data_IF_075199241547
#
_entry.id   IF_075199241547
#
_cell.length_a   1.000
_cell.length_b   1.000
_cell.length_c   1.000
_cell.angle_alpha   90.00
_cell.angle_beta   90.00
_cell.angle_gamma   90.00
#
_symmetry.space_group_name_H-M   'P 1'
#
loop_
_entity.id
_entity.type
_entity.pdbx_description
1 polymer ?
2 water ?
#
# COMPACT_ATOMS: atom_id res chain seq x y z
N UNK A 25 18.38 21.47 11.11
CA UNK A 25 18.55 20.87 9.79
C UNK A 25 17.22 20.42 9.19
N UNK A 26 17.14 20.46 7.86
CA UNK A 26 15.96 20.05 7.14
C UNK A 26 16.34 19.01 6.08
N UNK A 27 15.39 18.64 5.22
CA UNK A 27 15.65 17.61 4.22
C UNK A 27 16.65 18.08 3.16
N UNK A 28 16.43 19.28 2.64
CA UNK A 28 17.29 19.83 1.60
C UNK A 28 17.60 21.30 1.87
N UNK A 29 18.71 21.77 1.32
CA UNK A 29 19.03 23.20 1.37
C UNK A 29 18.48 23.85 0.10
N UNK A 30 18.30 23.02 -0.93
CA UNK A 30 17.69 23.43 -2.18
C UNK A 30 17.32 22.18 -2.97
N UNK A 31 16.75 22.37 -4.16
CA UNK A 31 16.34 21.26 -5.01
C UNK A 31 17.50 20.31 -5.30
N UNK A 32 18.67 20.89 -5.57
CA UNK A 32 19.85 20.09 -5.88
C UNK A 32 20.95 20.23 -4.83
N UNK A 33 20.57 20.61 -3.62
CA UNK A 33 21.54 20.76 -2.54
C UNK A 33 21.12 20.00 -1.29
N UNK A 34 21.98 19.08 -0.86
CA UNK A 34 21.70 18.22 0.28
C UNK A 34 21.63 18.98 1.60
N UNK A 35 20.93 18.39 2.56
CA UNK A 35 21.06 18.75 3.96
C UNK A 35 21.10 17.45 4.74
N UNK A 36 19.99 17.08 5.34
CA UNK A 36 19.88 15.76 5.97
C UNK A 36 19.81 14.69 4.89
N UNK A 37 19.02 14.96 3.86
CA UNK A 37 18.80 14.01 2.78
C UNK A 37 19.62 14.34 1.55
N UNK A 38 19.68 13.41 0.60
CA UNK A 38 20.35 13.64 -0.66
C UNK A 38 19.35 14.17 -1.68
N UNK A 39 19.59 15.38 -2.17
CA UNK A 39 18.61 16.08 -3.00
C UNK A 39 19.13 16.33 -4.41
N UNK A 40 18.43 15.79 -5.39
CA UNK A 40 18.86 15.88 -6.77
C UNK A 40 17.80 16.50 -7.68
N UNK A 41 18.25 17.37 -8.58
CA UNK A 41 17.39 17.84 -9.66
C UNK A 41 17.03 16.67 -10.57
N UNK A 42 15.98 16.85 -11.37
CA UNK A 42 15.56 15.84 -12.32
C UNK A 42 16.66 15.62 -13.36
N UNK A 43 16.97 14.36 -13.67
CA UNK A 43 17.98 14.04 -14.67
C UNK A 43 17.40 13.07 -15.70
N UNK A 44 18.20 12.72 -16.71
CA UNK A 44 17.72 11.82 -17.75
C UNK A 44 17.62 10.36 -17.30
N UNK A 45 18.03 10.08 -16.07
CA UNK A 45 17.92 8.72 -15.53
C UNK A 45 17.20 8.67 -14.19
N UNK A 46 16.74 9.83 -13.72
CA UNK A 46 16.08 9.92 -12.43
C UNK A 46 15.20 11.16 -12.31
N UNK A 47 14.07 11.03 -11.60
CA UNK A 47 13.18 12.16 -11.33
C UNK A 47 13.77 13.05 -10.25
N UNK A 48 13.18 14.22 -10.02
CA UNK A 48 13.62 15.10 -8.93
C UNK A 48 13.48 14.37 -7.60
N UNK A 49 14.61 14.14 -6.95
CA UNK A 49 14.65 13.19 -5.85
C UNK A 49 15.10 13.79 -4.52
N UNK A 50 14.38 13.43 -3.46
CA UNK A 50 14.83 13.68 -2.10
C UNK A 50 15.02 12.33 -1.42
N UNK A 51 16.27 11.96 -1.20
CA UNK A 51 16.61 10.63 -0.67
C UNK A 51 16.98 10.70 0.81
N UNK A 52 16.01 10.38 1.67
CA UNK A 52 16.22 10.38 3.11
C UNK A 52 16.34 8.96 3.66
N UNK A 53 16.58 8.01 2.77
CA UNK A 53 16.63 6.60 3.16
C UNK A 53 17.84 6.25 4.02
N UNK A 54 17.64 5.34 4.97
CA UNK A 54 18.70 4.84 5.84
C UNK A 54 19.37 5.91 6.69
N UNK A 55 18.56 6.82 7.24
CA UNK A 55 19.09 7.94 8.02
C UNK A 55 18.70 7.88 9.50
N UNK A 56 18.03 6.79 9.89
CA UNK A 56 17.57 6.59 11.26
C UNK A 56 16.73 7.76 11.78
N UNK A 57 15.92 8.32 10.89
CA UNK A 57 15.08 9.46 11.23
C UNK A 57 13.87 9.02 12.05
N UNK A 58 13.58 9.78 13.11
CA UNK A 58 12.42 9.51 13.94
C UNK A 58 11.29 10.48 13.63
N UNK A 59 11.58 11.45 12.78
CA UNK A 59 10.58 12.43 12.36
C UNK A 59 10.75 12.77 10.88
N UNK A 60 9.63 13.02 10.21
CA UNK A 60 9.67 13.47 8.83
C UNK A 60 10.21 14.90 8.81
N UNK A 61 11.38 15.09 8.19
CA UNK A 61 12.01 16.41 8.21
C UNK A 61 11.22 17.45 7.43
N UNK A 62 11.35 18.70 7.82
CA UNK A 62 10.81 19.80 7.05
C UNK A 62 11.78 20.10 5.92
N UNK A 63 11.44 21.06 5.06
CA UNK A 63 12.35 21.47 4.00
C UNK A 63 12.39 20.55 2.81
N UNK A 64 11.29 19.85 2.56
CA UNK A 64 11.14 19.05 1.35
C UNK A 64 10.58 19.96 0.26
N UNK A 65 11.41 20.26 -0.76
CA UNK A 65 11.05 21.20 -1.84
C UNK A 65 9.72 20.87 -2.50
N UNK A 66 9.00 21.91 -2.90
CA UNK A 66 7.65 21.77 -3.42
C UNK A 66 7.56 20.95 -4.71
N UNK A 67 8.62 20.94 -5.50
CA UNK A 67 8.62 20.24 -6.78
C UNK A 67 9.16 18.82 -6.73
N UNK A 68 9.35 18.31 -5.52
CA UNK A 68 9.86 16.96 -5.32
C UNK A 68 9.01 15.90 -6.02
N UNK A 69 9.64 15.09 -6.85
CA UNK A 69 8.95 14.04 -7.58
C UNK A 69 9.09 12.70 -6.88
N UNK A 70 10.25 12.47 -6.29
CA UNK A 70 10.55 11.20 -5.64
C UNK A 70 11.02 11.41 -4.21
N UNK A 71 10.22 10.96 -3.25
CA UNK A 71 10.55 11.12 -1.84
C UNK A 71 10.80 9.75 -1.19
N UNK A 72 12.03 9.52 -0.76
CA UNK A 72 12.41 8.25 -0.14
C UNK A 72 12.64 8.40 1.35
N UNK A 73 11.64 8.02 2.14
CA UNK A 73 11.76 8.04 3.59
C UNK A 73 11.82 6.61 4.14
N UNK A 74 12.11 5.68 3.25
CA UNK A 74 12.19 4.27 3.61
C UNK A 74 13.42 3.97 4.45
N UNK A 75 13.35 2.89 5.22
CA UNK A 75 14.42 2.48 6.12
C UNK A 75 14.82 3.59 7.09
N UNK A 76 13.86 4.00 7.92
CA UNK A 76 14.14 4.92 9.02
C UNK A 76 13.46 4.40 10.27
N UNK A 77 13.20 5.30 11.22
CA UNK A 77 12.53 4.90 12.46
C UNK A 77 11.33 5.79 12.75
N UNK A 78 10.55 6.05 11.69
CA UNK A 78 9.33 6.83 11.81
C UNK A 78 8.24 6.02 12.50
N UNK A 79 7.75 6.54 13.62
CA UNK A 79 6.66 5.88 14.34
C UNK A 79 5.34 6.56 14.00
N UNK A 80 5.42 7.84 13.66
CA UNK A 80 4.25 8.59 13.22
C UNK A 80 4.56 9.44 12.00
N UNK A 81 3.56 9.58 11.14
CA UNK A 81 3.62 10.54 10.04
C UNK A 81 2.69 11.69 10.42
N UNK A 82 3.18 12.93 10.32
CA UNK A 82 2.29 14.07 10.57
C UNK A 82 1.19 14.10 9.51
N UNK A 83 -0.04 14.41 9.94
CA UNK A 83 -1.19 14.38 9.05
C UNK A 83 -1.01 15.25 7.80
N UNK A 84 -0.28 16.35 7.94
CA UNK A 84 -0.13 17.32 6.85
C UNK A 84 1.25 17.26 6.19
N UNK A 85 1.99 16.19 6.46
CA UNK A 85 3.37 16.06 6.01
C UNK A 85 3.56 16.23 4.51
N UNK A 86 2.63 15.72 3.71
CA UNK A 86 2.79 15.68 2.27
C UNK A 86 1.88 16.65 1.54
N UNK A 87 1.17 17.49 2.29
CA UNK A 87 0.34 18.53 1.69
C UNK A 87 1.20 19.46 0.84
N UNK A 88 0.78 19.68 -0.41
CA UNK A 88 1.46 20.61 -1.29
C UNK A 88 2.43 19.95 -2.24
N UNK A 89 2.76 18.69 -1.99
CA UNK A 89 3.67 17.95 -2.86
C UNK A 89 2.93 17.42 -4.09
N UNK A 90 2.51 18.37 -4.93
CA UNK A 90 1.67 18.08 -6.09
C UNK A 90 2.38 17.28 -7.17
N UNK A 91 3.71 17.37 -7.23
CA UNK A 91 4.46 16.71 -8.28
C UNK A 91 4.96 15.32 -7.87
N UNK A 92 4.67 14.92 -6.64
CA UNK A 92 5.14 13.64 -6.11
C UNK A 92 4.56 12.47 -6.89
N UNK A 93 5.45 11.66 -7.47
CA UNK A 93 5.03 10.48 -8.23
C UNK A 93 5.47 9.21 -7.51
N UNK A 94 6.46 9.34 -6.64
CA UNK A 94 7.02 8.22 -5.91
C UNK A 94 7.15 8.59 -4.43
N UNK A 95 6.60 7.74 -3.58
CA UNK A 95 6.70 7.94 -2.14
C UNK A 95 6.99 6.63 -1.43
N UNK A 96 8.18 6.55 -0.82
CA UNK A 96 8.58 5.35 -0.11
C UNK A 96 8.56 5.57 1.40
N UNK A 97 7.72 4.81 2.09
CA UNK A 97 7.63 4.87 3.54
C UNK A 97 7.84 3.50 4.15
N UNK A 98 8.29 2.56 3.33
CA UNK A 98 8.49 1.19 3.78
C UNK A 98 9.66 1.05 4.74
N UNK A 99 9.64 -0.01 5.54
CA UNK A 99 10.68 -0.28 6.53
C UNK A 99 10.83 0.82 7.57
N UNK A 100 9.71 1.16 8.21
CA UNK A 100 9.70 2.04 9.37
C UNK A 100 8.97 1.35 10.53
N UNK A 101 8.43 2.15 11.44
CA UNK A 101 7.72 1.60 12.59
C UNK A 101 6.32 2.20 12.70
N UNK A 102 5.68 2.39 11.56
CA UNK A 102 4.36 3.00 11.51
C UNK A 102 3.28 2.04 12.00
N UNK A 103 2.54 2.47 13.02
CA UNK A 103 1.45 1.68 13.56
C UNK A 103 0.14 2.01 12.84
N UNK A 104 0.05 3.23 12.31
CA UNK A 104 -1.13 3.65 11.57
C UNK A 104 -0.81 4.83 10.64
N UNK A 105 -1.78 5.16 9.78
CA UNK A 105 -1.67 6.31 8.90
C UNK A 105 -2.74 7.33 9.26
N UNK A 106 -2.39 8.61 9.27
CA UNK A 106 -3.37 9.67 9.57
C UNK A 106 -4.45 9.75 8.51
N UNK A 107 -5.64 10.17 8.92
CA UNK A 107 -6.71 10.42 7.99
C UNK A 107 -6.30 11.55 7.04
N UNK A 108 -6.39 11.28 5.74
CA UNK A 108 -6.15 12.28 4.71
C UNK A 108 -4.69 12.54 4.40
N UNK A 109 -3.82 11.63 4.85
CA UNK A 109 -2.37 11.82 4.71
C UNK A 109 -1.89 11.86 3.25
N UNK A 110 -2.60 11.17 2.37
CA UNK A 110 -2.20 11.09 0.96
C UNK A 110 -3.10 11.91 0.05
N UNK A 111 -4.01 12.68 0.63
CA UNK A 111 -4.82 13.60 -0.15
C UNK A 111 -3.89 14.61 -0.83
N UNK A 112 -4.37 15.18 -1.94
CA UNK A 112 -3.64 16.16 -2.75
C UNK A 112 -2.50 15.56 -3.58
N UNK A 113 -2.16 14.30 -3.34
CA UNK A 113 -1.07 13.66 -4.08
C UNK A 113 -1.58 13.02 -5.37
N UNK A 114 -2.13 13.86 -6.25
CA UNK A 114 -2.79 13.40 -7.47
C UNK A 114 -1.89 12.71 -8.48
N UNK A 115 -0.59 13.02 -8.45
CA UNK A 115 0.34 12.48 -9.42
C UNK A 115 1.12 11.25 -8.94
N UNK A 116 0.74 10.73 -7.78
CA UNK A 116 1.46 9.60 -7.19
C UNK A 116 1.27 8.32 -8.01
N UNK A 117 2.39 7.69 -8.35
CA UNK A 117 2.38 6.44 -9.08
C UNK A 117 2.75 5.26 -8.19
N UNK A 118 3.73 5.47 -7.32
CA UNK A 118 4.19 4.44 -6.40
C UNK A 118 4.04 4.84 -4.94
N UNK A 119 3.47 3.95 -4.15
CA UNK A 119 3.37 4.13 -2.71
C UNK A 119 3.83 2.86 -1.99
N UNK A 120 4.95 2.95 -1.30
CA UNK A 120 5.53 1.81 -0.60
C UNK A 120 5.32 1.91 0.90
N UNK A 121 4.56 0.99 1.46
CA UNK A 121 4.23 1.00 2.87
C UNK A 121 4.56 -0.32 3.54
N UNK A 122 5.27 -1.19 2.82
CA UNK A 122 5.57 -2.52 3.32
C UNK A 122 6.53 -2.49 4.51
N UNK A 123 6.53 -3.57 5.27
CA UNK A 123 7.42 -3.71 6.43
C UNK A 123 7.29 -2.59 7.46
N UNK A 124 6.05 -2.25 7.80
CA UNK A 124 5.78 -1.43 8.97
C UNK A 124 5.01 -2.26 9.99
N UNK A 125 4.25 -1.61 10.86
CA UNK A 125 3.42 -2.31 11.82
C UNK A 125 1.96 -1.89 11.71
N UNK A 126 1.55 -1.54 10.49
CA UNK A 126 0.20 -1.08 10.23
C UNK A 126 -0.82 -2.15 10.60
N UNK A 127 -1.77 -1.78 11.45
CA UNK A 127 -2.83 -2.68 11.87
C UNK A 127 -4.11 -2.36 11.10
N UNK A 128 -4.19 -1.16 10.56
CA UNK A 128 -5.38 -0.74 9.82
C UNK A 128 -5.11 0.42 8.87
N UNK A 129 -6.12 0.78 8.10
CA UNK A 129 -6.05 1.92 7.20
C UNK A 129 -7.32 2.75 7.35
N UNK A 130 -7.20 4.07 7.21
CA UNK A 130 -8.38 4.92 7.25
C UNK A 130 -9.18 4.76 5.97
N UNK A 131 -10.51 4.86 6.05
CA UNK A 131 -11.33 4.82 4.83
C UNK A 131 -10.97 5.97 3.89
N UNK A 132 -10.98 5.70 2.59
CA UNK A 132 -10.72 6.72 1.60
C UNK A 132 -9.29 7.24 1.56
N UNK A 133 -8.38 6.53 2.21
CA UNK A 133 -7.00 6.97 2.34
C UNK A 133 -6.25 7.04 1.01
N UNK A 134 -6.70 6.27 0.02
CA UNK A 134 -6.04 6.22 -1.28
C UNK A 134 -6.85 6.94 -2.36
N UNK A 135 -7.98 7.52 -1.97
CA UNK A 135 -8.94 8.08 -2.93
C UNK A 135 -8.40 9.10 -3.92
N UNK A 136 -7.40 9.88 -3.49
CA UNK A 136 -6.83 10.91 -4.34
C UNK A 136 -5.85 10.34 -5.38
N UNK A 137 -5.44 9.09 -5.16
CA UNK A 137 -4.36 8.49 -5.94
C UNK A 137 -4.86 7.77 -7.18
N UNK A 138 -5.52 8.52 -8.06
CA UNK A 138 -6.14 7.95 -9.25
C UNK A 138 -5.14 7.53 -10.33
N UNK A 139 -3.87 7.86 -10.15
CA UNK A 139 -2.84 7.44 -11.08
C UNK A 139 -1.86 6.44 -10.45
N UNK A 140 -2.20 5.97 -9.26
CA UNK A 140 -1.34 5.02 -8.55
C UNK A 140 -1.26 3.73 -9.36
N UNK A 141 -0.04 3.24 -9.55
CA UNK A 141 0.16 2.02 -10.33
C UNK A 141 0.75 0.90 -9.48
N UNK A 142 1.37 1.27 -8.36
CA UNK A 142 2.02 0.30 -7.49
C UNK A 142 1.78 0.62 -6.02
N UNK A 143 1.14 -0.32 -5.32
CA UNK A 143 0.84 -0.15 -3.91
C UNK A 143 1.25 -1.40 -3.11
N UNK A 144 2.15 -1.19 -2.15
CA UNK A 144 2.63 -2.29 -1.32
C UNK A 144 2.26 -2.09 0.14
N UNK A 145 1.52 -3.05 0.69
CA UNK A 145 1.14 -3.02 2.09
C UNK A 145 1.60 -4.30 2.78
N UNK A 146 2.46 -5.05 2.09
CA UNK A 146 2.92 -6.35 2.58
C UNK A 146 3.76 -6.24 3.85
N UNK A 147 3.84 -7.33 4.60
CA UNK A 147 4.63 -7.39 5.82
C UNK A 147 4.25 -6.33 6.86
N UNK A 148 2.94 -6.14 7.04
CA UNK A 148 2.43 -5.36 8.15
C UNK A 148 1.64 -6.28 9.07
N UNK A 149 0.61 -5.74 9.72
CA UNK A 149 -0.28 -6.57 10.51
C UNK A 149 -1.73 -6.10 10.40
N UNK A 150 -2.14 -5.83 9.17
CA UNK A 150 -3.50 -5.39 8.86
C UNK A 150 -4.53 -6.40 9.32
N UNK A 151 -5.39 -5.98 10.25
CA UNK A 151 -6.41 -6.86 10.80
C UNK A 151 -7.63 -6.87 9.88
N UNK A 152 -7.78 -5.81 9.11
CA UNK A 152 -8.88 -5.71 8.14
C UNK A 152 -8.59 -4.63 7.11
N UNK A 153 -9.41 -4.61 6.06
CA UNK A 153 -9.30 -3.61 5.01
C UNK A 153 -10.63 -2.87 4.92
N UNK A 154 -10.60 -1.54 4.96
CA UNK A 154 -11.86 -0.80 4.91
C UNK A 154 -12.56 -0.97 3.56
N UNK A 155 -13.89 -1.02 3.60
CA UNK A 155 -14.69 -1.17 2.39
C UNK A 155 -14.48 -0.01 1.44
N UNK A 156 -14.28 -0.32 0.16
CA UNK A 156 -14.15 0.69 -0.87
C UNK A 156 -12.80 1.38 -0.95
N UNK A 157 -11.83 0.87 -0.18
CA UNK A 157 -10.53 1.53 -0.06
C UNK A 157 -9.71 1.52 -1.36
N UNK A 158 -10.05 0.64 -2.29
CA UNK A 158 -9.32 0.54 -3.55
C UNK A 158 -10.16 1.01 -4.74
N UNK A 159 -11.36 1.51 -4.46
CA UNK A 159 -12.32 1.82 -5.50
C UNK A 159 -11.89 2.89 -6.52
N UNK A 160 -10.99 3.78 -6.11
CA UNK A 160 -10.55 4.86 -7.00
C UNK A 160 -9.32 4.49 -7.81
N UNK A 161 -8.72 3.34 -7.51
CA UNK A 161 -7.42 2.98 -8.08
C UNK A 161 -7.54 2.22 -9.40
N UNK A 162 -8.15 2.86 -10.40
CA UNK A 162 -8.40 2.21 -11.68
C UNK A 162 -7.15 2.04 -12.54
N UNK A 163 -6.06 2.70 -12.15
CA UNK A 163 -4.79 2.60 -12.89
C UNK A 163 -3.78 1.68 -12.18
N UNK A 164 -4.19 1.07 -11.08
CA UNK A 164 -3.32 0.18 -10.32
C UNK A 164 -2.98 -1.08 -11.11
N UNK A 165 -1.70 -1.42 -11.17
CA UNK A 165 -1.24 -2.61 -11.86
C UNK A 165 -0.80 -3.71 -10.89
N UNK A 166 -0.24 -3.29 -9.77
CA UNK A 166 0.31 -4.23 -8.81
C UNK A 166 -0.06 -3.86 -7.38
N UNK A 167 -0.65 -4.81 -6.66
CA UNK A 167 -1.05 -4.60 -5.27
C UNK A 167 -0.56 -5.74 -4.39
N UNK A 168 0.15 -5.40 -3.33
CA UNK A 168 0.74 -6.40 -2.46
C UNK A 168 0.16 -6.34 -1.04
N UNK A 169 -0.52 -7.40 -0.63
CA UNK A 169 -1.16 -7.46 0.68
C UNK A 169 -0.62 -8.63 1.51
N UNK A 170 0.42 -9.27 1.00
CA UNK A 170 0.96 -10.49 1.61
C UNK A 170 1.54 -10.26 3.01
N UNK A 171 1.57 -11.32 3.81
CA UNK A 171 2.09 -11.25 5.17
C UNK A 171 1.38 -10.20 6.02
N UNK A 172 0.09 -10.42 6.26
CA UNK A 172 -0.69 -9.58 7.17
C UNK A 172 -1.61 -10.44 8.03
N UNK A 173 -2.64 -9.82 8.60
CA UNK A 173 -3.56 -10.54 9.47
C UNK A 173 -4.98 -10.56 8.90
N UNK A 174 -5.10 -10.53 7.58
CA UNK A 174 -6.40 -10.52 6.94
C UNK A 174 -7.09 -11.88 7.02
N UNK A 175 -8.29 -11.90 7.59
CA UNK A 175 -9.09 -13.11 7.66
C UNK A 175 -10.07 -13.11 6.50
N UNK A 176 -10.40 -11.91 6.02
CA UNK A 176 -11.27 -11.75 4.88
C UNK A 176 -11.08 -10.40 4.22
N UNK A 177 -11.77 -10.20 3.11
CA UNK A 177 -11.75 -8.95 2.38
C UNK A 177 -13.20 -8.57 2.13
N UNK A 178 -13.53 -7.27 2.26
CA UNK A 178 -14.90 -6.81 2.06
C UNK A 178 -15.39 -7.16 0.65
N UNK A 179 -16.67 -7.48 0.53
CA UNK A 179 -17.24 -7.89 -0.76
C UNK A 179 -17.00 -6.86 -1.86
N UNK A 180 -16.40 -7.31 -2.94
CA UNK A 180 -16.16 -6.47 -4.10
C UNK A 180 -15.00 -5.51 -3.97
N UNK A 181 -14.05 -5.85 -3.11
CA UNK A 181 -12.94 -4.95 -2.81
C UNK A 181 -12.02 -4.69 -4.00
N UNK A 182 -11.86 -5.68 -4.86
CA UNK A 182 -10.94 -5.58 -5.98
C UNK A 182 -11.63 -5.27 -7.31
N UNK A 183 -12.95 -5.05 -7.25
CA UNK A 183 -13.74 -4.94 -8.48
C UNK A 183 -13.45 -3.70 -9.33
N UNK A 184 -13.02 -2.63 -8.70
CA UNK A 184 -12.70 -1.40 -9.43
C UNK A 184 -11.30 -1.45 -10.04
N UNK A 185 -10.53 -2.46 -9.67
CA UNK A 185 -9.15 -2.59 -10.14
C UNK A 185 -9.11 -3.21 -11.53
N UNK A 186 -9.68 -2.51 -12.50
CA UNK A 186 -9.82 -3.02 -13.86
C UNK A 186 -8.50 -3.13 -14.62
N UNK A 187 -7.45 -2.49 -14.12
CA UNK A 187 -6.13 -2.56 -14.76
C UNK A 187 -5.11 -3.36 -13.95
N UNK A 188 -5.60 -4.09 -12.95
CA UNK A 188 -4.73 -4.89 -12.09
C UNK A 188 -4.07 -6.02 -12.87
N UNK A 189 -2.79 -6.24 -12.60
CA UNK A 189 -2.05 -7.30 -13.28
C UNK A 189 -1.44 -8.28 -12.27
N UNK A 190 -1.18 -7.79 -11.06
CA UNK A 190 -0.54 -8.60 -10.04
C UNK A 190 -1.10 -8.33 -8.65
N UNK A 191 -1.52 -9.39 -7.97
CA UNK A 191 -2.10 -9.28 -6.64
C UNK A 191 -1.56 -10.38 -5.71
N UNK A 192 -0.85 -9.97 -4.67
CA UNK A 192 -0.26 -10.92 -3.74
C UNK A 192 -1.05 -10.99 -2.43
N UNK A 193 -1.47 -12.21 -2.08
CA UNK A 193 -2.36 -12.41 -0.93
C UNK A 193 -1.81 -13.40 0.09
N UNK A 194 -0.64 -13.96 -0.17
CA UNK A 194 -0.12 -15.05 0.66
C UNK A 194 0.24 -14.64 2.08
N UNK A 195 0.43 -15.65 2.93
CA UNK A 195 0.76 -15.45 4.34
C UNK A 195 -0.26 -14.57 5.08
N UNK A 196 -1.54 -14.77 4.74
CA UNK A 196 -2.64 -14.16 5.47
C UNK A 196 -3.53 -15.25 6.03
N UNK A 197 -3.98 -15.09 7.29
CA UNK A 197 -4.83 -16.08 7.95
C UNK A 197 -6.27 -16.06 7.42
N UNK A 198 -6.45 -16.36 6.15
CA UNK A 198 -7.78 -16.35 5.54
C UNK A 198 -8.72 -17.34 6.22
N UNK A 199 -9.91 -16.87 6.55
CA UNK A 199 -10.92 -17.68 7.23
C UNK A 199 -11.82 -18.37 6.21
N UNK A 200 -11.53 -19.63 5.95
CA UNK A 200 -12.30 -20.39 4.97
C UNK A 200 -13.41 -21.21 5.63
N UNK A 201 -13.78 -20.82 6.84
CA UNK A 201 -14.83 -21.52 7.58
C UNK A 201 -16.14 -20.75 7.59
N UNK A 202 -16.17 -19.60 6.93
CA UNK A 202 -17.39 -18.80 6.82
C UNK A 202 -17.61 -18.20 5.44
N UNK A 203 -18.78 -17.61 5.23
CA UNK A 203 -19.24 -17.18 3.92
C UNK A 203 -18.47 -16.01 3.32
N UNK A 204 -17.80 -15.23 4.15
CA UNK A 204 -17.08 -14.04 3.67
C UNK A 204 -15.93 -14.37 2.72
N UNK A 205 -15.40 -15.58 2.82
CA UNK A 205 -14.26 -15.98 2.00
C UNK A 205 -14.66 -16.26 0.56
N UNK A 206 -15.96 -16.44 0.33
CA UNK A 206 -16.45 -16.82 -1.00
C UNK A 206 -16.14 -15.79 -2.08
N UNK A 207 -16.25 -14.51 -1.74
CA UNK A 207 -15.90 -13.46 -2.69
C UNK A 207 -14.45 -13.58 -3.13
N UNK A 208 -13.56 -13.76 -2.15
CA UNK A 208 -12.14 -13.89 -2.45
C UNK A 208 -11.88 -15.15 -3.28
N UNK A 209 -12.48 -16.25 -2.84
CA UNK A 209 -12.42 -17.52 -3.56
C UNK A 209 -12.85 -17.35 -5.01
N UNK A 210 -13.95 -16.62 -5.22
CA UNK A 210 -14.47 -16.41 -6.56
C UNK A 210 -13.55 -15.54 -7.40
N UNK A 211 -13.10 -14.42 -6.83
CA UNK A 211 -12.23 -13.49 -7.54
C UNK A 211 -10.95 -14.15 -8.06
N UNK A 212 -10.34 -15.00 -7.23
CA UNK A 212 -9.11 -15.68 -7.60
C UNK A 212 -9.35 -16.68 -8.74
N UNK A 213 -10.43 -17.45 -8.63
CA UNK A 213 -10.77 -18.46 -9.62
C UNK A 213 -11.08 -17.84 -10.98
N UNK A 214 -11.73 -16.68 -10.97
CA UNK A 214 -12.15 -16.02 -12.20
C UNK A 214 -11.02 -15.26 -12.88
N UNK A 215 -10.10 -14.72 -12.08
CA UNK A 215 -9.09 -13.80 -12.61
C UNK A 215 -7.65 -14.30 -12.56
N UNK A 216 -7.46 -15.59 -12.32
CA UNK A 216 -6.11 -16.14 -12.26
C UNK A 216 -5.46 -16.08 -13.64
N UNK A 217 -6.29 -15.87 -14.66
CA UNK A 217 -5.84 -15.86 -16.04
C UNK A 217 -5.39 -14.49 -16.52
N UNK A 218 -5.74 -13.44 -15.78
CA UNK A 218 -5.36 -12.08 -16.17
C UNK A 218 -4.60 -11.36 -15.07
N UNK A 219 -4.73 -11.86 -13.85
CA UNK A 219 -4.00 -11.31 -12.71
C UNK A 219 -3.14 -12.39 -12.08
N UNK A 220 -1.84 -12.10 -11.92
CA UNK A 220 -0.89 -13.09 -11.44
C UNK A 220 -0.71 -13.04 -9.92
N UNK A 221 -0.16 -14.12 -9.37
CA UNK A 221 0.28 -14.16 -7.98
C UNK A 221 -0.77 -14.42 -6.93
N UNK A 222 -2.00 -14.73 -7.34
CA UNK A 222 -3.10 -14.88 -6.39
C UNK A 222 -3.21 -16.27 -5.76
N UNK A 223 -2.74 -17.29 -6.46
CA UNK A 223 -2.98 -18.68 -6.06
C UNK A 223 -2.27 -19.10 -4.77
N UNK A 224 -1.40 -18.24 -4.25
CA UNK A 224 -0.68 -18.55 -3.01
C UNK A 224 -1.49 -18.17 -1.77
N UNK A 225 -2.67 -17.62 -1.98
CA UNK A 225 -3.57 -17.29 -0.88
C UNK A 225 -4.07 -18.57 -0.23
N UNK A 226 -3.70 -18.78 1.03
CA UNK A 226 -4.01 -20.02 1.73
C UNK A 226 -4.88 -19.80 2.95
N UNK A 227 -5.80 -20.71 3.19
CA UNK A 227 -6.61 -20.70 4.41
C UNK A 227 -5.71 -20.79 5.63
N UNK A 228 -6.04 -20.04 6.66
CA UNK A 228 -5.27 -20.01 7.90
C UNK A 228 -3.78 -19.72 7.70
N UNK A 229 -3.45 -19.06 6.60
CA UNK A 229 -2.08 -18.65 6.33
C UNK A 229 -1.26 -19.66 5.56
N UNK A 230 -1.29 -20.92 5.99
CA UNK A 230 -0.41 -21.93 5.42
C UNK A 230 -1.12 -23.23 5.05
N UNK A 231 -2.45 -23.22 5.07
CA UNK A 231 -3.19 -24.45 4.77
C UNK A 231 -3.71 -24.47 3.34
N UNK A 232 -4.88 -25.08 3.15
CA UNK A 232 -5.45 -25.29 1.82
C UNK A 232 -5.65 -23.98 1.07
N UNK A 233 -5.29 -23.98 -0.20
CA UNK A 233 -5.43 -22.80 -1.05
C UNK A 233 -6.88 -22.34 -1.10
N UNK A 234 -7.09 -21.04 -0.91
CA UNK A 234 -8.43 -20.45 -0.92
C UNK A 234 -9.13 -20.78 -2.23
N UNK A 235 -8.36 -20.72 -3.32
CA UNK A 235 -8.86 -20.99 -4.66
C UNK A 235 -9.55 -22.34 -4.80
N UNK A 236 -9.05 -23.34 -4.08
CA UNK A 236 -9.54 -24.71 -4.26
C UNK A 236 -10.56 -25.14 -3.20
N UNK A 237 -10.96 -24.20 -2.35
CA UNK A 237 -11.84 -24.51 -1.23
C UNK A 237 -13.25 -24.93 -1.63
N UNK A 238 -13.78 -25.93 -0.92
CA UNK A 238 -15.17 -26.35 -1.08
C UNK A 238 -16.09 -25.40 -0.31
N UNK A 239 -16.86 -24.60 -1.04
CA UNK A 239 -17.66 -23.53 -0.42
C UNK A 239 -19.07 -23.95 -0.01
N UNK A 240 -19.52 -25.11 -0.49
CA UNK A 240 -20.88 -25.59 -0.24
C UNK A 240 -21.22 -25.66 1.25
N UNK A 241 -20.26 -26.08 2.07
CA UNK A 241 -20.47 -26.23 3.50
C UNK A 241 -20.58 -24.88 4.20
N UNK A 242 -19.71 -23.95 3.82
CA UNK A 242 -19.57 -22.68 4.53
C UNK A 242 -20.35 -21.55 3.89
N UNK A 243 -21.06 -21.83 2.80
CA UNK A 243 -21.77 -20.81 2.06
C UNK A 243 -22.87 -20.16 2.89
N UNK A 244 -23.29 -20.83 3.95
CA UNK A 244 -24.36 -20.34 4.80
C UNK A 244 -23.92 -20.06 6.23
N UNK A 245 -22.65 -20.32 6.51
CA UNK A 245 -22.09 -20.01 7.82
C UNK A 245 -21.68 -18.53 7.87
N UNK A 246 -22.44 -17.75 8.62
CA UNK A 246 -22.16 -16.32 8.75
C UNK A 246 -20.95 -16.07 9.64
N UNK A 247 -20.01 -15.27 9.14
CA UNK A 247 -18.83 -14.91 9.91
C UNK A 247 -19.18 -14.01 11.09
#
# INVERSE_FOLDING_TARGET
MNHKHHHHHHHHHHSSGENLYFQGHMACLAVGKDDICTCSNKTDSSPETVDCSSKKLTAVPTGIPANTEKLQLDFNQLANIPAEAFHGLTRLTYLALDYNQLQSLPVGVFDQLNNLNELRLQDNQLTSLPPGVFDSLTKLTYLTLSQNQLQSIPAGVFDKLTNLNRLELSTNQLQSVPHGAFDSLVNLETLHLELNPWDCACSDIIYLRTFIAKNTDKISGMESAQCNGTSTAVKDVNTEKIKNVTCN
#
